data_IF_372891073872
#
_entry.id   IF_372891073872
#
_cell.length_a   1.000
_cell.length_b   1.000
_cell.length_c   1.000
_cell.angle_alpha   90.00
_cell.angle_beta   90.00
_cell.angle_gamma   90.00
#
_symmetry.space_group_name_H-M   'P 1'
#
loop_
_entity.id
_entity.type
_entity.pdbx_description
1 polymer ?
#
# COMPACT_ATOMS: atom_id res chain seq x y z
N UNK A 1 -66.15 36.03 30.59
CA UNK A 1 -66.53 35.79 29.26
C UNK A 1 -65.49 34.92 28.71
N UNK A 2 -64.94 33.60 29.10
CA UNK A 2 -64.16 32.86 28.67
C UNK A 2 -64.11 31.96 27.55
N UNK A 3 -63.15 32.38 26.57
CA UNK A 3 -63.21 31.73 25.48
C UNK A 3 -61.73 30.42 25.10
N UNK A 4 -62.72 29.33 24.87
CA UNK A 4 -61.94 28.07 25.11
C UNK A 4 -60.18 27.96 24.18
N UNK A 5 -59.47 27.65 24.50
CA UNK A 5 -58.56 27.29 23.88
C UNK A 5 -58.38 26.11 23.55
N UNK A 6 -58.91 25.77 22.41
CA UNK A 6 -58.66 24.88 21.14
C UNK A 6 -57.58 24.48 21.22
N UNK A 7 -56.65 23.55 21.62
CA UNK A 7 -55.32 22.80 21.13
C UNK A 7 -55.35 21.53 20.19
N UNK A 8 -55.08 22.66 19.09
CA UNK A 8 -54.86 22.29 17.79
C UNK A 8 -53.77 20.80 18.02
N UNK A 9 -54.09 19.87 18.26
CA UNK A 9 -52.94 18.27 18.17
C UNK A 9 -52.39 18.36 16.90
N UNK A 10 -52.91 19.14 15.88
CA UNK A 10 -51.99 18.38 14.73
C UNK A 10 -50.38 19.43 14.46
N UNK A 11 -49.42 19.19 15.54
CA UNK A 11 -48.49 19.40 15.33
C UNK A 11 -47.65 17.91 14.98
N UNK A 12 -46.70 18.11 13.99
CA UNK A 12 -46.56 16.69 12.61
C UNK A 12 -44.82 16.19 13.60
N UNK A 13 -45.47 15.82 15.33
CA UNK A 13 -44.51 14.99 15.50
C UNK A 13 -43.90 13.45 14.91
N UNK A 14 -45.49 12.88 14.29
CA UNK A 14 -44.39 11.48 13.76
C UNK A 14 -43.92 12.52 12.50
N UNK A 15 -43.98 13.11 11.52
CA UNK A 15 -43.06 13.33 10.64
C UNK A 15 -41.86 13.93 11.08
N UNK A 16 -41.81 14.73 11.95
CA UNK A 16 -39.98 14.99 12.83
C UNK A 16 -39.56 13.28 13.33
N UNK A 17 -40.46 12.69 13.83
CA UNK A 17 -39.76 11.45 14.22
C UNK A 17 -38.99 11.00 12.94
N UNK A 18 -40.12 11.23 11.78
CA UNK A 18 -39.45 10.07 10.78
C UNK A 18 -38.32 10.91 9.93
N UNK A 19 -38.30 12.08 10.05
CA UNK A 19 -37.15 12.75 9.56
C UNK A 19 -35.77 12.48 10.19
N UNK A 20 -35.97 12.86 11.46
CA UNK A 20 -34.88 11.81 12.79
C UNK A 20 -34.10 11.01 12.06
N UNK A 21 -35.27 10.23 12.10
CA UNK A 21 -34.56 8.61 12.13
C UNK A 21 -33.67 8.39 10.97
N UNK A 22 -34.73 9.15 9.79
CA UNK A 22 -34.33 9.21 8.59
C UNK A 22 -32.46 9.78 8.15
N UNK A 23 -32.69 10.85 9.38
CA UNK A 23 -31.38 11.57 9.37
C UNK A 23 -30.01 10.50 9.79
N UNK A 24 -30.53 10.16 10.81
CA UNK A 24 -29.92 9.40 11.80
C UNK A 24 -29.21 8.07 11.06
N UNK A 25 -29.76 7.53 10.41
CA UNK A 25 -30.11 6.54 9.52
C UNK A 25 -28.90 6.67 7.91
N UNK A 26 -29.43 7.69 7.45
CA UNK A 26 -28.21 7.97 6.30
C UNK A 26 -26.81 8.60 6.71
N UNK A 27 -27.01 9.55 8.10
CA UNK A 27 -25.51 9.81 8.57
C UNK A 27 -24.82 8.49 9.18
N UNK A 28 -25.20 7.59 10.10
CA UNK A 28 -24.67 6.34 10.27
C UNK A 28 -24.23 5.83 9.17
N UNK A 29 -25.17 5.22 7.52
CA UNK A 29 -25.03 4.84 6.82
C UNK A 29 -23.54 5.49 5.70
N UNK A 30 -23.68 6.56 5.97
CA UNK A 30 -22.60 7.63 5.13
C UNK A 30 -21.16 7.25 6.05
N UNK A 31 -20.97 7.06 7.05
CA UNK A 31 -19.87 6.92 8.56
C UNK A 31 -19.76 5.67 8.00
N UNK A 32 -20.17 4.73 7.53
CA UNK A 32 -20.14 2.81 7.85
C UNK A 32 -19.42 2.90 6.23
N UNK A 33 -19.91 3.80 5.44
CA UNK A 33 -19.79 3.82 3.98
C UNK A 33 -17.98 4.34 3.64
N UNK A 34 -17.59 5.08 4.45
CA UNK A 34 -16.51 5.91 4.23
C UNK A 34 -15.16 5.02 4.85
N UNK A 35 -15.71 4.40 5.98
CA UNK A 35 -14.58 3.44 6.72
C UNK A 35 -14.09 2.16 6.08
N UNK A 36 -14.95 1.86 4.67
CA UNK A 36 -14.83 0.55 4.20
C UNK A 36 -14.06 1.10 2.57
N UNK A 37 -13.95 2.20 2.20
CA UNK A 37 -13.31 2.80 1.30
C UNK A 37 -11.88 2.84 1.08
N UNK A 38 -11.25 3.13 2.88
CA UNK A 38 -9.75 3.08 3.26
C UNK A 38 -9.67 1.22 3.10
N UNK A 39 -10.51 0.48 3.16
CA UNK A 39 -9.88 -0.92 3.49
C UNK A 39 -9.66 -1.59 2.09
N UNK A 40 -10.52 -0.93 0.86
CA UNK A 40 -10.58 -1.58 -0.28
C UNK A 40 -9.42 -0.33 -1.61
N UNK A 41 -9.03 0.48 -1.09
CA UNK A 41 -7.87 0.91 -1.67
C UNK A 41 -6.97 0.26 -2.69
N UNK A 42 -7.22 -0.73 -2.67
CA UNK A 42 -6.29 -1.97 -2.93
C UNK A 42 -5.76 -2.00 -4.06
N UNK A 43 -5.31 -0.73 -5.09
CA UNK A 43 -4.45 -0.83 -6.38
C UNK A 43 -3.63 -1.96 -6.44
N UNK A 44 -3.94 -2.98 -7.09
CA UNK A 44 -2.61 -3.75 -7.23
C UNK A 44 -1.54 -3.18 -8.37
N UNK A 45 -0.28 -3.66 -7.97
CA UNK A 45 0.79 -2.95 -8.62
C UNK A 45 0.62 -3.60 -10.09
N UNK A 46 0.48 -2.75 -11.26
CA UNK A 46 0.17 -3.70 -13.04
C UNK A 46 1.03 -4.77 -12.66
N UNK A 47 2.39 -4.66 -12.50
CA UNK A 47 3.26 -6.06 -12.15
C UNK A 47 3.09 -7.11 -11.82
N UNK A 48 2.09 -7.51 -10.74
CA UNK A 48 1.80 -8.34 -9.72
C UNK A 48 0.75 -9.64 -10.82
N UNK A 49 1.62 -10.93 -10.81
CA UNK A 49 1.57 -11.81 -11.48
C UNK A 49 1.56 -11.76 -13.01
N UNK A 50 2.29 -10.71 -13.60
CA UNK A 50 3.17 -10.84 -14.45
C UNK A 50 4.94 -11.48 -14.43
N UNK A 51 5.45 -11.87 -15.53
CA UNK A 51 6.41 -12.68 -15.70
C UNK A 51 7.58 -11.31 -15.78
N UNK A 52 8.81 -11.66 -14.51
CA UNK A 52 9.66 -10.34 -14.62
C UNK A 52 10.30 -10.38 -16.13
N UNK A 53 10.32 -9.38 -16.75
CA UNK A 53 11.10 -9.29 -18.23
C UNK A 53 12.44 -9.57 -17.94
N UNK A 54 12.99 -10.01 -19.05
CA UNK A 54 14.59 -10.23 -19.35
C UNK A 54 15.46 -9.28 -19.05
N UNK A 55 16.32 -9.21 -18.54
CA UNK A 55 17.29 -8.19 -17.99
C UNK A 55 18.70 -9.40 -18.63
N UNK A 56 19.99 -8.07 -18.32
CA UNK A 56 21.26 -8.63 -18.50
C UNK A 56 21.90 -7.64 -17.46
N UNK A 57 22.37 -7.80 -16.56
CA UNK A 57 23.60 -6.91 -15.54
C UNK A 57 25.03 -7.68 -15.13
N UNK A 58 25.75 -6.41 -14.96
CA UNK A 58 27.34 -7.05 -14.80
C UNK A 58 27.40 -6.92 -13.12
N UNK A 59 27.59 -8.18 -13.08
CA UNK A 59 28.21 -8.02 -11.22
C UNK A 59 29.03 -7.55 -11.21
N UNK A 60 29.03 -6.75 -9.76
CA UNK A 60 30.28 -6.29 -9.03
C UNK A 60 31.14 -7.24 -8.12
N UNK A 61 31.33 -7.97 -8.04
CA UNK A 61 32.23 -8.64 -6.97
C UNK A 61 33.17 -9.62 -7.87
N UNK A 62 32.79 -9.89 -8.87
CA UNK A 62 33.44 -10.65 -9.65
C UNK A 62 33.50 -10.45 -11.06
N UNK A 63 34.81 -10.97 -11.78
CA UNK A 63 35.40 -9.95 -12.92
C UNK A 63 33.98 -10.24 -14.13
N UNK A 64 33.43 -9.03 -14.30
CA UNK A 64 32.31 -9.03 -15.29
C UNK A 64 30.94 -9.83 -15.52
N UNK A 65 31.00 -11.27 -14.63
CA UNK A 65 30.58 -11.88 -14.94
C UNK A 65 28.63 -11.61 -15.09
N UNK A 66 28.49 -11.49 -16.54
CA UNK A 66 26.96 -11.29 -16.74
C UNK A 66 25.18 -11.77 -15.81
N UNK A 67 24.45 -11.30 -15.16
CA UNK A 67 23.45 -12.04 -14.81
C UNK A 67 22.41 -11.78 -15.55
N UNK A 68 21.29 -12.92 -15.34
CA UNK A 68 20.07 -12.41 -16.01
C UNK A 68 18.52 -13.53 -15.46
N UNK A 69 17.81 -12.92 -15.46
CA UNK A 69 16.52 -13.59 -14.74
C UNK A 69 16.46 -14.91 -14.38
N UNK A 70 17.57 -15.89 -14.65
CA UNK A 70 17.78 -16.84 -14.74
C UNK A 70 17.90 -17.29 -13.16
N UNK A 71 19.41 -16.82 -12.71
CA UNK A 71 19.84 -16.54 -11.17
C UNK A 71 18.71 -16.01 -10.18
N UNK A 72 18.05 -15.82 -10.33
CA UNK A 72 16.11 -15.76 -9.58
C UNK A 72 15.59 -16.70 -9.50
N UNK A 73 15.44 -17.59 -10.88
CA UNK A 73 14.13 -18.49 -10.71
C UNK A 73 14.36 -19.88 -9.43
N UNK A 74 13.26 -20.02 -8.93
CA UNK A 74 13.16 -21.31 -8.31
C UNK A 74 13.01 -20.63 -6.41
N UNK A 75 13.41 -19.13 -6.67
CA UNK A 75 13.76 -18.61 -4.91
C UNK A 75 12.57 -17.43 -4.82
N UNK A 76 12.16 -17.35 -3.51
CA UNK A 76 11.93 -16.04 -3.72
C UNK A 76 12.57 -14.82 -3.37
N UNK A 77 12.81 -13.66 -4.28
CA UNK A 77 13.67 -12.71 -4.46
C UNK A 77 13.22 -11.53 -4.14
N UNK A 78 13.41 -11.07 -2.84
CA UNK A 78 13.68 -9.53 -2.87
C UNK A 78 14.12 -8.96 -3.43
N UNK A 79 14.17 -8.22 -4.43
CA UNK A 79 15.34 -7.16 -5.61
C UNK A 79 15.27 -5.48 -4.81
N UNK A 80 16.14 -5.16 -4.52
CA UNK A 80 16.56 -3.69 -3.71
C UNK A 80 16.82 -3.06 -4.46
N UNK A 81 16.64 -1.90 -5.47
CA UNK A 81 17.26 -1.03 -6.13
C UNK A 81 17.69 0.11 -5.57
N UNK A 82 18.88 0.66 -5.64
CA UNK A 82 19.30 1.78 -4.70
C UNK A 82 20.36 2.48 -5.53
N UNK A 83 21.06 3.76 -4.54
CA UNK A 83 22.18 3.72 -5.16
C UNK A 83 22.49 4.82 -3.90
N UNK A 84 24.40 4.69 -4.43
CA UNK A 84 24.97 5.98 -3.20
C UNK A 84 24.50 7.18 -3.16
N UNK A 85 23.90 7.71 -4.43
CA UNK A 85 23.23 8.96 -4.47
C UNK A 85 22.15 9.41 -3.72
N UNK A 86 21.88 8.11 -3.83
CA UNK A 86 19.65 7.80 -3.02
C UNK A 86 20.04 8.07 -1.36
N UNK A 87 19.54 8.98 -1.31
CA UNK A 87 19.27 9.95 0.24
C UNK A 87 18.72 8.98 1.03
N UNK A 88 17.07 9.14 0.25
CA UNK A 88 16.33 7.78 1.23
C UNK A 88 16.49 6.48 1.40
N UNK A 89 17.01 5.16 0.24
CA UNK A 89 17.67 4.26 0.16
C UNK A 89 18.70 4.05 1.35
N UNK A 90 19.57 5.11 1.44
CA UNK A 90 20.51 5.24 3.02
C UNK A 90 19.70 4.72 4.35
N UNK A 91 18.51 5.57 4.15
CA UNK A 91 18.21 5.87 5.62
C UNK A 91 17.38 4.55 5.84
N UNK A 92 17.49 3.76 4.71
CA UNK A 92 16.20 2.46 4.54
C UNK A 92 16.98 1.66 4.96
N UNK A 93 18.31 1.41 4.59
CA UNK A 93 19.21 0.08 4.21
C UNK A 93 19.82 -0.73 5.66
N UNK A 94 19.61 0.15 6.59
CA UNK A 94 19.84 -0.44 8.33
C UNK A 94 18.54 -1.66 8.08
N UNK A 95 17.55 -1.01 8.04
CA UNK A 95 16.15 -2.13 8.12
C UNK A 95 16.47 -3.15 7.18
N UNK A 96 16.71 -2.94 5.68
CA UNK A 96 17.18 -3.78 4.64
C UNK A 96 18.69 -4.88 5.05
N UNK A 97 19.73 -4.48 5.84
CA UNK A 97 20.11 -5.62 6.78
C UNK A 97 19.76 -6.09 7.36
N UNK A 98 18.63 -6.05 8.57
CA UNK A 98 18.17 -6.39 9.66
C UNK A 98 17.21 -7.56 9.02
N UNK A 99 16.69 -7.20 7.80
CA UNK A 99 15.67 -8.08 7.28
C UNK A 99 16.61 -9.20 6.54
N UNK A 100 17.73 -8.58 6.31
CA UNK A 100 18.26 -10.01 5.37
C UNK A 100 19.32 -10.71 6.44
N UNK A 101 19.70 -10.48 7.80
CA UNK A 101 20.13 -11.51 8.56
C UNK A 101 18.97 -12.51 9.14
N UNK A 102 17.56 -12.11 9.32
CA UNK A 102 16.96 -12.97 9.73
C UNK A 102 16.83 -13.67 8.41
N UNK A 103 16.76 -13.95 7.32
CA UNK A 103 16.24 -14.42 6.63
C UNK A 103 17.64 -15.28 5.63
N UNK A 104 18.70 -15.14 5.81
CA UNK A 104 19.78 -15.22 5.00
C UNK A 104 19.69 -16.79 5.13
N UNK A 105 19.70 -17.73 6.22
CA UNK A 105 19.72 -19.31 6.49
C UNK A 105 18.17 -19.54 5.81
N UNK A 106 17.17 -19.01 5.70
CA UNK A 106 16.03 -19.38 4.49
C UNK A 106 16.59 -20.36 3.02
N UNK A 107 17.12 -21.43 2.58
CA UNK A 107 17.12 -22.32 1.51
C UNK A 107 16.45 -21.37 0.12
N UNK A 108 15.01 -20.75 0.74
CA UNK A 108 14.27 -20.45 -0.62
C UNK A 108 14.15 -19.24 -0.72
N UNK A 109 14.73 -18.50 0.03
CA UNK A 109 14.51 -16.93 0.12
C UNK A 109 15.83 -16.17 -0.73
N UNK A 110 16.20 -14.94 -1.30
CA UNK A 110 17.37 -14.40 -1.80
C UNK A 110 16.71 -13.07 -1.62
N UNK A 111 18.18 -12.24 -1.66
CA UNK A 111 18.13 -10.74 -1.66
C UNK A 111 18.91 -10.33 -2.81
N UNK A 112 18.69 -9.71 -3.69
CA UNK A 112 19.30 -8.83 -5.05
C UNK A 112 19.48 -7.67 -4.92
N UNK A 113 20.55 -6.99 -4.73
CA UNK A 113 20.66 -5.94 -4.56
C UNK A 113 21.08 -5.52 -5.98
N UNK A 114 20.17 -4.20 -6.72
CA UNK A 114 20.79 -3.86 -8.09
C UNK A 114 20.90 -2.00 -7.47
N UNK A 115 22.39 -1.67 -8.53
CA UNK A 115 22.70 0.14 -7.84
C UNK A 115 23.11 0.28 -9.30
N UNK A 116 22.93 1.32 -9.45
CA UNK A 116 23.36 2.54 -11.01
C UNK A 116 24.46 3.52 -10.20
N UNK A 117 25.21 3.56 -11.17
CA UNK A 117 26.40 4.55 -10.89
C UNK A 117 25.81 5.95 -10.34
N UNK A 118 26.68 7.16 -10.35
CA UNK A 118 26.12 8.38 -10.45
C UNK A 118 26.14 8.82 -12.04
N UNK A 119 24.94 9.58 -11.65
CA UNK A 119 24.68 10.48 -13.60
C UNK A 119 26.02 11.25 -13.55
N UNK A 120 26.34 10.96 -14.72
CA UNK A 120 28.12 11.86 -15.21
C UNK A 120 29.10 10.94 -14.86
N UNK A 121 29.44 9.50 -14.38
CA UNK A 121 30.67 8.65 -14.13
C UNK A 121 30.38 7.65 -15.28
N UNK A 122 31.04 8.12 -16.15
CA UNK A 122 31.11 6.87 -17.58
C UNK A 122 32.38 7.04 -18.02
#
# INVERSE_FOLDING_TARGET
MNAPVTRDRRFPWPLIVVLVALGVVFGGMRLLQSRQRLANSGVRHPAVGQVLPAFSLTRLDAEQATLGREVLQGKVTLINFWAPWCGPCRIEFPEMVAMYERHRSQPRFQFFSVTTPAPGQG
#
